data_IF_364859109668
#
_entry.id   IF_364859109668
#
_cell.length_a   1.000
_cell.length_b   1.000
_cell.length_c   1.000
_cell.angle_alpha   90.00
_cell.angle_beta   90.00
_cell.angle_gamma   90.00
#
_symmetry.space_group_name_H-M   'P 1'
#
loop_
_entity.id
_entity.type
_entity.pdbx_description
1 polymer ?
#
# COMPACT_ATOMS: atom_id res chain seq x y z
N UNK A 1 39.94 -11.23 24.28
CA UNK A 1 39.28 -10.10 25.04
C UNK A 1 38.18 -10.04 25.17
N UNK A 2 37.45 -10.31 26.32
CA UNK A 2 36.18 -10.74 26.60
C UNK A 2 35.36 -9.16 26.51
N UNK A 3 34.50 -8.84 25.60
CA UNK A 3 33.83 -8.72 25.32
C UNK A 3 32.54 -7.97 26.91
N UNK A 4 32.55 -7.14 27.95
CA UNK A 4 31.89 -7.08 28.75
C UNK A 4 30.46 -6.43 28.02
N UNK A 5 29.40 -7.28 28.17
CA UNK A 5 28.03 -6.77 28.25
C UNK A 5 27.74 -5.90 28.83
N UNK A 6 27.51 -4.76 28.80
CA UNK A 6 27.16 -3.61 29.32
C UNK A 6 25.83 -3.93 29.63
N UNK A 7 25.35 -4.03 30.90
CA UNK A 7 24.09 -4.32 31.32
C UNK A 7 23.32 -2.58 31.00
N UNK A 8 22.18 -3.09 30.10
CA UNK A 8 21.78 -1.56 29.75
C UNK A 8 20.93 -1.00 30.97
N UNK A 9 21.16 0.00 31.21
CA UNK A 9 20.13 0.78 31.85
C UNK A 9 18.20 0.70 31.87
N UNK A 10 17.77 0.17 32.26
CA UNK A 10 16.35 -0.42 31.42
C UNK A 10 15.63 0.97 31.36
N UNK A 11 15.45 0.46 29.92
CA UNK A 11 14.71 1.71 29.43
C UNK A 11 13.37 2.52 29.88
N UNK A 12 13.19 3.35 30.23
CA UNK A 12 11.76 4.14 31.08
C UNK A 12 10.87 3.76 29.99
N UNK A 13 10.33 3.11 30.46
CA UNK A 13 8.79 2.05 29.68
C UNK A 13 7.49 3.40 29.35
N UNK A 14 7.42 3.82 28.70
CA UNK A 14 6.24 5.04 28.64
C UNK A 14 5.19 4.43 28.92
N UNK A 15 4.68 6.14 30.24
CA UNK A 15 3.76 6.00 30.72
C UNK A 15 2.53 5.28 29.93
N UNK A 16 1.71 4.63 30.74
CA UNK A 16 0.59 3.11 29.97
C UNK A 16 -0.57 4.65 29.03
N UNK A 17 -0.41 5.78 29.63
CA UNK A 17 -1.23 6.78 28.95
C UNK A 17 -0.70 7.36 27.51
N UNK A 18 0.53 7.13 27.37
CA UNK A 18 1.19 7.50 26.42
C UNK A 18 1.20 6.36 25.36
N UNK A 19 1.26 5.04 25.57
CA UNK A 19 1.32 4.10 25.07
C UNK A 19 -0.58 4.38 24.22
N UNK A 20 -1.24 3.88 25.44
CA UNK A 20 -2.65 4.29 24.74
C UNK A 20 -2.59 5.47 23.22
N UNK A 21 -2.15 6.69 24.01
CA UNK A 21 -2.35 7.77 22.99
C UNK A 21 -1.89 7.50 22.16
N UNK A 22 -0.39 6.86 21.40
CA UNK A 22 0.46 6.79 20.21
C UNK A 22 -0.64 5.16 19.50
N UNK A 23 -1.09 4.28 20.12
CA UNK A 23 -2.10 3.14 19.81
C UNK A 23 -2.61 4.32 19.42
N UNK A 24 -3.57 5.08 19.81
CA UNK A 24 -4.47 5.56 19.20
C UNK A 24 -5.03 6.43 17.73
N UNK A 25 -3.47 7.24 17.85
CA UNK A 25 -2.91 7.85 16.77
C UNK A 25 -2.61 7.14 16.03
N UNK A 26 -1.76 5.96 15.69
CA UNK A 26 -1.47 4.81 14.60
C UNK A 26 -3.14 4.34 13.96
N UNK A 27 -3.85 4.84 15.09
CA UNK A 27 -5.31 3.93 14.71
C UNK A 27 -6.14 4.95 13.24
N UNK A 28 -6.02 6.30 14.57
CA UNK A 28 -6.20 7.94 13.75
C UNK A 28 -5.94 7.65 12.11
N UNK A 29 -4.44 7.86 11.92
CA UNK A 29 -3.46 7.88 11.21
C UNK A 29 -4.24 6.87 9.89
N UNK A 30 -4.21 5.79 9.95
CA UNK A 30 -4.98 4.85 9.26
C UNK A 30 -5.61 4.78 8.95
N UNK A 31 -6.96 5.13 10.10
CA UNK A 31 -8.35 5.71 9.44
C UNK A 31 -8.75 6.69 8.24
N UNK A 32 -7.47 7.67 8.40
CA UNK A 32 -7.72 9.33 7.93
C UNK A 32 -7.06 9.07 6.45
N UNK A 33 -5.93 7.96 6.15
CA UNK A 33 -5.95 7.39 4.68
C UNK A 33 -7.00 7.14 3.72
N UNK A 34 -8.08 7.05 3.87
CA UNK A 34 -9.74 6.94 3.55
C UNK A 34 -10.32 8.62 2.89
N UNK A 35 -9.29 9.04 3.48
CA UNK A 35 -10.37 10.14 3.12
C UNK A 35 -9.20 11.58 2.34
N UNK A 36 -9.12 11.62 1.01
CA UNK A 36 -8.67 12.17 0.03
C UNK A 36 -8.54 12.80 -0.73
N UNK A 37 -10.44 13.14 -0.41
CA UNK A 37 -11.15 14.05 -1.51
C UNK A 37 -10.92 15.57 -1.39
N UNK A 38 -10.42 15.74 0.09
CA UNK A 38 -9.97 17.24 0.23
C UNK A 38 -8.40 17.64 0.48
N UNK A 39 -8.19 18.85 0.50
CA UNK A 39 -6.20 18.55 0.58
C UNK A 39 -6.05 20.26 1.48
N UNK A 40 -5.86 20.72 2.59
CA UNK A 40 -4.50 19.12 3.32
C UNK A 40 -5.58 17.76 3.54
N UNK A 41 -5.70 16.81 3.06
CA UNK A 41 -6.40 16.11 3.81
C UNK A 41 -6.38 15.43 5.26
N UNK A 42 -7.00 15.29 5.85
CA UNK A 42 -7.01 14.97 7.21
C UNK A 42 -5.96 13.83 7.68
N UNK A 43 -5.52 12.91 6.74
CA UNK A 43 -4.11 11.92 6.79
C UNK A 43 -3.06 13.37 7.06
N UNK A 44 -3.22 14.47 6.44
CA UNK A 44 -1.74 14.93 6.79
C UNK A 44 -1.59 15.84 7.62
N UNK A 45 -2.70 16.51 7.96
CA UNK A 45 -2.93 16.71 10.05
C UNK A 45 -2.49 15.60 10.80
N UNK A 46 -3.41 14.83 10.55
CA UNK A 46 -3.25 13.51 11.46
C UNK A 46 -2.10 12.73 11.93
N UNK A 47 -1.22 12.62 10.69
CA UNK A 47 0.05 11.80 10.74
C UNK A 47 1.29 12.85 11.23
N UNK A 48 1.15 14.19 10.95
CA UNK A 48 1.96 15.24 11.48
C UNK A 48 1.66 15.45 13.14
N UNK A 49 0.39 15.49 13.35
CA UNK A 49 0.58 15.55 15.12
C UNK A 49 1.13 14.07 15.63
N UNK A 50 0.75 13.15 14.67
CA UNK A 50 1.37 11.83 15.52
C UNK A 50 2.82 11.92 15.25
N UNK A 51 4.07 12.69 14.41
CA UNK A 51 4.91 12.29 14.41
C UNK A 51 5.72 13.17 15.01
N UNK A 52 5.15 14.17 15.39
CA UNK A 52 5.55 15.37 17.10
C UNK A 52 5.75 14.23 18.24
N UNK A 53 4.42 13.73 18.15
CA UNK A 53 4.00 13.16 19.82
C UNK A 53 5.00 11.71 19.90
N UNK A 54 5.15 10.95 18.98
CA UNK A 54 6.10 9.94 18.94
C UNK A 54 7.65 10.66 18.64
N UNK A 55 8.02 11.58 17.77
CA UNK A 55 9.10 12.92 18.44
C UNK A 55 9.58 12.53 19.67
N UNK A 56 8.53 13.61 20.13
CA UNK A 56 8.15 14.16 22.28
C UNK A 56 8.37 12.63 22.90
N UNK A 57 8.60 11.25 22.48
CA UNK A 57 8.08 10.60 23.75
C UNK A 57 9.26 9.86 23.00
N UNK A 58 9.63 9.48 22.40
CA UNK A 58 11.41 8.02 22.15
C UNK A 58 11.25 7.71 20.67
N UNK A 59 10.57 8.33 19.21
CA UNK A 59 11.03 7.86 18.45
C UNK A 59 12.54 7.63 17.83
N UNK A 60 12.79 5.94 17.43
CA UNK A 60 14.29 5.88 17.05
C UNK A 60 14.22 5.65 15.78
N UNK A 61 15.32 6.20 15.54
CA UNK A 61 16.00 5.82 13.71
C UNK A 61 16.70 5.14 14.64
N UNK A 62 16.48 3.67 13.58
CA UNK A 62 17.56 2.88 13.33
C UNK A 62 18.38 2.43 12.58
N UNK A 63 19.86 1.96 12.68
CA UNK A 63 20.93 1.89 11.51
C UNK A 63 20.36 1.15 10.69
N UNK A 64 19.33 -0.09 10.53
CA UNK A 64 18.77 -1.32 9.63
C UNK A 64 18.22 -0.29 8.66
N UNK A 65 17.61 1.47 9.07
CA UNK A 65 16.89 1.83 8.12
C UNK A 65 17.88 2.61 7.22
N UNK A 66 19.04 2.82 7.45
CA UNK A 66 20.00 3.73 6.71
C UNK A 66 19.74 3.40 4.85
N UNK A 67 19.79 2.38 4.62
CA UNK A 67 19.34 2.20 3.38
C UNK A 67 17.94 2.79 2.43
N UNK A 68 16.65 2.66 3.55
CA UNK A 68 15.44 3.15 3.43
C UNK A 68 15.78 4.77 2.92
N UNK A 69 16.41 5.22 4.73
CA UNK A 69 16.71 6.97 4.26
C UNK A 69 17.23 7.13 3.13
N UNK A 70 18.62 6.26 2.79
CA UNK A 70 19.58 7.26 1.80
C UNK A 70 19.05 7.36 0.22
N UNK A 71 17.89 5.79 0.02
CA UNK A 71 17.20 5.98 -1.21
C UNK A 71 16.25 7.02 -0.97
N UNK A 72 15.26 7.17 -0.24
CA UNK A 72 14.32 8.25 0.01
C UNK A 72 14.59 9.76 -0.47
N UNK A 73 15.57 10.01 0.64
CA UNK A 73 16.89 10.78 0.25
C UNK A 73 17.32 11.37 -1.20
N UNK A 74 17.90 10.81 -1.50
CA UNK A 74 18.25 10.55 -3.15
C UNK A 74 17.23 11.28 -4.17
N UNK A 75 16.41 10.29 -3.90
CA UNK A 75 14.99 10.31 -4.88
C UNK A 75 14.47 11.01 -4.73
N UNK A 76 14.14 12.15 -3.67
CA UNK A 76 13.60 13.51 -3.51
C UNK A 76 14.84 14.89 -3.84
N UNK A 77 16.16 14.27 -3.79
CA UNK A 77 17.02 15.25 -3.90
C UNK A 77 17.36 15.30 -5.83
N UNK A 78 16.58 14.27 -6.12
CA UNK A 78 16.50 14.38 -7.59
C UNK A 78 15.71 14.67 -7.74
N UNK A 79 14.07 14.88 -7.59
CA UNK A 79 13.32 15.64 -7.83
C UNK A 79 12.99 17.06 -7.36
N UNK A 80 13.80 17.18 -6.58
CA UNK A 80 14.26 18.67 -6.16
C UNK A 80 14.87 19.54 -7.05
N UNK A 81 16.01 18.75 -7.54
CA UNK A 81 16.74 19.17 -8.29
C UNK A 81 16.17 19.01 -9.84
N UNK A 82 15.47 18.68 -10.37
CA UNK A 82 14.57 18.47 -11.81
C UNK A 82 13.31 19.40 -11.55
N UNK A 83 13.05 19.73 -10.61
CA UNK A 83 12.02 21.00 -10.47
C UNK A 83 12.39 22.45 -10.62
N UNK A 84 13.83 22.72 -10.70
CA UNK A 84 14.36 23.88 -10.44
C UNK A 84 14.63 24.80 -11.02
N UNK A 85 14.34 24.32 -12.57
CA UNK A 85 14.24 25.17 -13.89
C UNK A 85 12.48 25.17 -13.97
N UNK A 86 11.33 24.17 -13.54
CA UNK A 86 10.02 24.67 -13.85
C UNK A 86 9.35 24.85 -12.58
N UNK A 87 9.92 25.47 -11.69
CA UNK A 87 9.17 25.55 -10.16
C UNK A 87 8.07 27.21 -10.26
N UNK A 88 8.23 27.57 -11.10
CA UNK A 88 7.07 28.72 -11.69
C UNK A 88 5.70 27.90 -12.34
N UNK A 89 5.94 26.56 -12.75
CA UNK A 89 5.15 26.00 -13.37
C UNK A 89 3.76 26.18 -12.13
N UNK A 90 2.78 25.62 -12.20
CA UNK A 90 1.24 25.92 -11.45
C UNK A 90 1.79 23.99 -10.42
N UNK A 91 2.00 23.88 -9.34
CA UNK A 91 1.59 22.73 -8.21
C UNK A 91 2.76 22.32 -8.46
N UNK A 92 4.00 22.63 -9.17
CA UNK A 92 5.65 22.02 -8.81
C UNK A 92 5.99 21.71 -7.76
N UNK A 93 5.72 23.00 -6.89
CA UNK A 93 6.25 23.25 -5.91
C UNK A 93 5.49 22.47 -4.74
N UNK A 94 4.38 22.18 -4.64
CA UNK A 94 3.32 21.33 -4.20
C UNK A 94 3.62 19.50 -4.25
N UNK A 95 3.84 19.90 -5.39
CA UNK A 95 4.47 18.18 -5.97
C UNK A 95 5.44 17.96 -5.23
N UNK A 96 6.68 18.38 -5.37
CA UNK A 96 7.83 18.75 -4.79
C UNK A 96 7.57 17.96 -2.98
N UNK A 97 7.22 19.20 -2.31
CA UNK A 97 7.04 19.70 -0.73
C UNK A 97 5.98 17.93 -0.21
N UNK A 98 5.11 17.43 -1.30
CA UNK A 98 4.45 16.21 -1.31
C UNK A 98 4.66 15.01 -1.57
N UNK A 99 5.89 15.08 -2.07
CA UNK A 99 6.93 14.04 -2.23
C UNK A 99 7.84 13.88 -0.92
N UNK A 100 8.53 15.21 -0.49
CA UNK A 100 9.01 14.91 0.53
C UNK A 100 8.04 14.01 2.27
N UNK A 101 7.18 15.12 1.82
CA UNK A 101 6.29 14.59 2.98
C UNK A 101 6.14 13.02 2.61
N UNK A 102 5.61 12.32 1.20
CA UNK A 102 5.41 10.62 1.75
C UNK A 102 6.74 10.26 2.37
N UNK A 103 8.03 10.71 1.75
CA UNK A 103 9.40 9.67 2.34
C UNK A 103 9.03 9.81 3.62
N UNK A 104 9.04 11.25 4.35
CA UNK A 104 8.67 11.26 5.87
C UNK A 104 7.89 10.46 6.34
N UNK A 105 6.98 10.36 6.07
CA UNK A 105 5.69 9.33 6.29
C UNK A 105 6.07 7.57 6.57
N UNK A 106 6.56 7.31 4.93
CA UNK A 106 7.20 6.07 5.00
C UNK A 106 8.56 5.62 6.41
N UNK A 107 9.63 6.86 6.50
CA UNK A 107 10.26 6.66 7.63
C UNK A 107 9.54 6.47 8.88
N UNK A 108 8.79 7.50 8.85
CA UNK A 108 7.82 7.51 10.33
C UNK A 108 7.34 6.04 10.47
N UNK A 109 6.57 5.28 9.80
CA UNK A 109 6.19 3.71 9.84
C UNK A 109 6.87 2.75 10.01
N UNK A 110 8.22 2.92 9.62
CA UNK A 110 9.39 2.25 9.98
C UNK A 110 9.54 2.05 10.80
N UNK A 111 9.84 3.54 11.46
CA UNK A 111 10.20 3.75 13.29
C UNK A 111 9.35 2.94 13.80
N UNK A 112 7.66 3.79 13.76
CA UNK A 112 6.89 3.30 15.00
C UNK A 112 6.49 1.58 14.68
N UNK A 113 6.81 1.02 13.58
CA UNK A 113 6.36 -0.41 13.65
C UNK A 113 7.38 -1.50 13.72
N UNK A 114 8.54 -0.54 13.95
CA UNK A 114 10.02 -1.46 14.72
C UNK A 114 9.97 -1.42 16.06
N UNK A 115 8.82 -1.15 16.85
CA UNK A 115 8.35 -1.39 18.28
C UNK A 115 7.10 -1.73 18.59
N UNK A 116 6.61 -2.03 19.58
CA UNK A 116 5.31 -2.71 19.75
C UNK A 116 4.67 -2.71 18.71
N UNK A 117 5.20 -3.73 17.81
CA UNK A 117 5.15 -4.03 16.57
C UNK A 117 3.51 -4.48 16.44
N UNK A 118 2.99 -5.67 17.52
CA UNK A 118 1.86 -6.61 17.25
C UNK A 118 0.62 -5.10 17.75
N UNK A 119 1.18 -4.79 18.60
CA UNK A 119 -0.09 -3.85 18.85
C UNK A 119 -0.42 -2.37 18.01
N UNK A 120 0.77 -1.99 17.60
CA UNK A 120 0.58 -0.78 16.52
C UNK A 120 0.10 -1.22 15.32
N UNK A 121 0.40 -2.89 15.29
CA UNK A 121 -0.08 -3.08 13.41
C UNK A 121 -1.55 -3.60 13.94
N UNK A 122 -1.82 -3.96 14.73
CA UNK A 122 -3.54 -4.52 15.11
C UNK A 122 -4.12 -3.18 15.25
N UNK A 123 -4.18 -2.03 15.72
CA UNK A 123 -4.38 -0.57 16.00
C UNK A 123 -4.10 -0.14 14.11
N UNK A 124 -3.29 -0.17 13.20
CA UNK A 124 -2.90 0.33 11.88
C UNK A 124 -4.24 -0.51 11.20
N UNK A 125 -4.11 -1.93 11.13
CA UNK A 125 -5.25 -2.67 10.93
C UNK A 125 -6.44 -2.18 10.73
N UNK A 126 -6.53 -1.95 11.88
CA UNK A 126 -8.44 -1.74 12.57
C UNK A 126 -8.80 -0.37 12.02
N UNK A 127 -8.11 0.83 12.04
CA UNK A 127 -7.75 1.72 11.47
C UNK A 127 -8.24 1.89 10.00
N UNK A 128 -7.40 1.07 8.93
CA UNK A 128 -7.44 0.68 7.95
C UNK A 128 -8.94 0.43 7.27
N UNK A 129 -9.06 -0.84 8.17
CA UNK A 129 -10.24 -1.18 7.38
C UNK A 129 -11.88 -0.70 8.41
N UNK A 130 -11.80 0.49 9.55
CA UNK A 130 -12.44 1.12 9.64
C UNK A 130 -12.17 2.40 8.41
N UNK A 131 -11.45 3.15 7.50
CA UNK A 131 -11.37 3.95 6.67
C UNK A 131 -12.03 3.19 5.62
N UNK A 132 -11.65 1.95 4.89
CA UNK A 132 -11.95 1.04 3.62
C UNK A 132 -13.00 1.02 3.80
N UNK A 133 -13.99 0.50 5.16
CA UNK A 133 -15.73 0.58 5.14
C UNK A 133 -16.16 1.75 4.94
N UNK A 134 -15.37 3.04 5.67
CA UNK A 134 -16.44 4.44 4.92
C UNK A 134 -15.89 4.94 3.86
N UNK A 135 -15.18 4.40 3.39
CA UNK A 135 -14.63 4.92 1.68
C UNK A 135 -15.55 3.81 0.96
N UNK A 136 -15.72 2.18 1.11
CA UNK A 136 -16.72 2.00 0.10
C UNK A 136 -18.25 2.06 0.39
N UNK A 137 -18.75 2.25 0.98
CA UNK A 137 -19.75 2.76 1.68
C UNK A 137 -20.38 4.28 0.87
N UNK A 138 -19.45 5.03 0.85
CA UNK A 138 -19.42 6.36 0.29
C UNK A 138 -19.50 5.86 -1.00
N UNK A 139 -18.64 5.19 -1.61
CA UNK A 139 -18.31 4.63 -2.94
C UNK A 139 -19.82 4.15 -3.90
N UNK A 140 -20.51 3.28 -2.57
CA UNK A 140 -21.48 2.68 -3.28
C UNK A 140 -22.83 3.66 -2.90
N UNK A 141 -22.61 4.48 -2.23
CA UNK A 141 -23.79 5.09 -1.45
C UNK A 141 -23.74 6.60 -3.08
N UNK A 142 -22.58 6.94 -3.38
CA UNK A 142 -22.50 7.41 -3.94
C UNK A 142 -23.53 6.94 -5.90
N UNK A 143 -22.73 6.23 -6.18
CA UNK A 143 -22.66 5.55 -7.23
C UNK A 143 -24.52 4.63 -7.33
N UNK A 144 -25.54 4.45 -6.51
CA UNK A 144 -26.26 4.47 -6.41
C UNK A 144 -27.03 5.51 -6.19
N UNK A 145 -26.76 6.79 -6.05
CA UNK A 145 -27.34 7.75 -5.78
C UNK A 145 -28.20 7.67 -4.43
N UNK A 146 -27.80 7.20 -3.49
CA UNK A 146 -28.63 6.97 -2.24
C UNK A 146 -28.50 7.92 -1.35
N UNK A 147 -27.39 9.64 -1.34
CA UNK A 147 -27.90 10.06 -0.93
C UNK A 147 -28.14 11.49 -1.66
N UNK A 148 -28.93 12.34 -1.86
CA UNK A 148 -29.08 13.54 -2.35
C UNK A 148 -27.99 14.54 -2.81
N UNK A 149 -27.33 14.75 -3.83
CA UNK A 149 -26.14 15.26 -4.91
C UNK A 149 -24.98 14.02 -4.52
N UNK A 150 -25.03 13.17 -3.85
CA UNK A 150 -23.76 11.77 -3.60
C UNK A 150 -23.41 11.30 -4.58
N UNK A 151 -23.85 11.66 -5.90
CA UNK A 151 -23.95 10.77 -7.21
C UNK A 151 -22.49 12.00 -7.57
N UNK A 152 -22.71 12.88 -7.66
CA UNK A 152 -22.02 13.95 -8.28
C UNK A 152 -20.82 14.19 -7.53
N UNK A 153 -20.78 14.18 -6.30
CA UNK A 153 -19.98 14.19 -5.14
C UNK A 153 -18.87 12.57 -4.72
N UNK A 154 -19.16 11.81 -5.16
CA UNK A 154 -18.54 10.35 -5.26
C UNK A 154 -18.56 9.58 -6.02
N UNK A 155 -18.71 9.99 -7.03
CA UNK A 155 -18.53 9.36 -8.53
C UNK A 155 -17.31 10.32 -9.41
N UNK A 156 -16.89 9.76 -10.61
CA UNK A 156 -16.34 10.31 -11.38
C UNK A 156 -16.52 9.50 -13.10
N UNK A 157 -16.60 10.22 -13.86
CA UNK A 157 -16.90 9.62 -15.15
C UNK A 157 -17.78 8.32 -15.25
N UNK A 158 -18.86 8.07 -14.30
CA UNK A 158 -19.33 7.29 -13.87
C UNK A 158 -18.98 5.98 -13.02
N UNK A 159 -18.04 6.17 -12.67
CA UNK A 159 -17.19 5.52 -11.82
C UNK A 159 -17.37 5.43 -10.28
N UNK A 160 -17.13 5.01 -9.30
CA UNK A 160 -17.30 5.35 -7.96
C UNK A 160 -15.85 5.13 -7.61
N UNK A 161 -15.79 6.89 -6.85
CA UNK A 161 -14.70 7.17 -5.95
C UNK A 161 -14.58 7.51 -4.71
N UNK A 162 -15.75 7.96 -4.15
CA UNK A 162 -15.82 7.34 -2.87
C UNK A 162 -15.15 8.79 -2.35
N UNK A 163 -14.28 8.50 -1.17
CA UNK A 163 -13.63 9.58 -0.64
C UNK A 163 -12.51 10.09 -1.21
N UNK A 164 -12.02 9.46 -2.21
CA UNK A 164 -11.06 10.25 -3.54
C UNK A 164 -11.22 11.04 -4.48
N UNK A 165 -10.48 10.90 -5.06
CA UNK A 165 -10.29 11.76 -5.99
C UNK A 165 -10.55 10.98 -7.64
N UNK A 166 -10.14 9.69 -7.25
CA UNK A 166 -9.84 8.99 -8.94
C UNK A 166 -10.42 7.72 -8.03
N UNK A 167 -11.36 6.97 -8.91
CA UNK A 167 -11.38 5.65 -9.01
C UNK A 167 -10.64 4.59 -8.74
N UNK A 168 -9.61 4.70 -9.58
CA UNK A 168 -8.23 4.44 -9.72
C UNK A 168 -7.57 3.92 -8.01
N UNK A 169 -7.24 5.16 -7.49
CA UNK A 169 -6.93 5.07 -6.22
C UNK A 169 -7.47 4.64 -5.22
N UNK A 170 -9.02 4.84 -5.09
CA UNK A 170 -10.10 3.63 -4.28
C UNK A 170 -9.91 2.62 -4.43
N UNK A 171 -9.42 2.09 -5.44
CA UNK A 171 -9.32 0.79 -6.01
C UNK A 171 -8.53 0.09 -5.49
N UNK A 172 -7.32 0.66 -5.83
CA UNK A 172 -5.77 0.21 -4.93
C UNK A 172 -6.07 0.29 -3.96
N UNK A 173 -6.32 1.34 -2.92
CA UNK A 173 -6.23 1.32 -1.68
C UNK A 173 -7.21 0.47 -1.01
N UNK A 174 -8.70 -0.17 -1.21
CA UNK A 174 -9.18 -1.38 -0.76
C UNK A 174 -8.55 -2.64 -1.32
N UNK A 175 -7.62 -2.63 -1.81
CA UNK A 175 -7.04 -3.86 -1.90
C UNK A 175 -6.43 -4.71 -0.49
N UNK A 176 -5.53 -3.91 -0.09
CA UNK A 176 -4.74 -4.53 1.57
C UNK A 176 -6.07 -4.40 2.74
N UNK A 177 -6.81 -3.75 2.69
CA UNK A 177 -8.17 -3.83 3.75
C UNK A 177 -8.55 -5.11 2.89
N UNK A 178 -9.14 -5.24 2.04
CA UNK A 178 -9.77 -6.79 1.36
C UNK A 178 -9.19 -7.84 1.88
N UNK A 179 -7.47 -7.53 1.51
CA UNK A 179 -6.95 -8.53 1.85
C UNK A 179 -6.45 -9.25 3.52
N UNK A 180 -6.79 -8.19 4.39
CA UNK A 180 -6.63 -8.59 5.71
C UNK A 180 -8.23 -9.18 5.72
N UNK A 181 -9.14 -8.88 5.33
CA UNK A 181 -10.58 -9.51 5.51
C UNK A 181 -10.79 -10.86 5.17
N UNK A 182 -10.13 -10.81 4.33
CA UNK A 182 -9.57 -11.93 3.03
C UNK A 182 -8.94 -13.13 4.07
N UNK A 183 -8.36 -12.51 4.68
CA UNK A 183 -6.91 -13.49 5.70
C UNK A 183 -7.75 -13.77 6.97
N UNK A 184 -8.86 -12.87 7.22
CA UNK A 184 -9.85 -13.50 8.60
C UNK A 184 -10.87 -14.45 7.98
N UNK A 185 -11.71 -14.65 6.61
CA UNK A 185 -12.41 -15.56 6.07
C UNK A 185 -11.84 -16.87 5.86
N UNK A 186 -10.50 -16.99 5.22
CA UNK A 186 -9.91 -18.39 5.62
C UNK A 186 -8.98 -19.03 7.08
N UNK A 187 -9.17 -17.85 7.86
CA UNK A 187 -8.20 -18.34 9.20
C UNK A 187 -9.24 -18.81 10.24
N UNK A 188 -10.33 -17.26 10.23
CA UNK A 188 -10.86 -16.75 11.81
C UNK A 188 -12.12 -17.53 12.43
N UNK A 189 -12.47 -18.28 13.18
CA UNK A 189 -13.53 -19.13 13.65
C UNK A 189 -14.69 -18.26 12.81
N UNK A 190 -15.87 -18.86 12.75
CA UNK A 190 -16.72 -19.05 11.94
C UNK A 190 -17.75 -17.33 12.38
N UNK A 191 -17.97 -17.21 13.66
CA UNK A 191 -18.29 -15.78 13.55
C UNK A 191 -17.26 -14.40 13.40
N UNK A 192 -16.25 -14.82 13.37
CA UNK A 192 -15.33 -13.77 12.89
C UNK A 192 -15.30 -13.53 11.26
N UNK A 193 -15.32 -14.80 11.04
CA UNK A 193 -14.74 -15.16 9.51
C UNK A 193 -15.93 -14.70 8.70
N UNK A 194 -17.57 -14.74 9.20
CA UNK A 194 -18.74 -14.38 8.40
C UNK A 194 -18.65 -12.74 8.46
N UNK A 195 -18.36 -12.19 9.73
CA UNK A 195 -18.45 -10.95 9.67
C UNK A 195 -17.37 -10.05 9.14
N UNK A 196 -15.98 -10.69 8.69
CA UNK A 196 -14.91 -10.61 7.37
C UNK A 196 -15.66 -10.83 6.08
N UNK A 197 -16.48 -11.88 5.86
CA UNK A 197 -17.20 -11.96 4.61
C UNK A 197 -17.73 -10.56 4.39
N UNK A 198 -18.88 -10.36 5.02
CA UNK A 198 -19.81 -9.16 4.85
C UNK A 198 -18.92 -7.82 4.16
N UNK A 199 -17.98 -7.58 5.40
CA UNK A 199 -17.05 -6.75 5.52
C UNK A 199 -16.54 -6.55 3.75
N UNK A 200 -15.86 -8.13 3.81
CA UNK A 200 -15.09 -8.23 2.18
C UNK A 200 -16.11 -7.79 0.77
N UNK A 201 -16.92 -8.57 1.09
CA UNK A 201 -18.57 -8.28 -0.08
C UNK A 201 -18.47 -6.56 -0.17
N UNK A 202 -18.70 -6.03 0.94
CA UNK A 202 -19.10 -3.86 0.49
C UNK A 202 -17.68 -3.60 0.20
N UNK A 203 -16.26 -4.20 0.36
CA UNK A 203 -15.60 -3.61 -0.09
C UNK A 203 -15.23 -3.96 -1.58
N UNK A 204 -14.92 -5.26 -1.52
CA UNK A 204 -15.34 -6.02 -3.50
C UNK A 204 -15.87 -5.43 -4.36
N UNK A 205 -17.79 -4.89 -3.66
CA UNK A 205 -18.47 -4.30 -4.69
C UNK A 205 -17.84 -2.80 -4.68
N UNK A 206 -17.47 -1.96 -3.73
CA UNK A 206 -16.79 -0.54 -4.25
C UNK A 206 -15.86 -0.80 -5.06
N UNK A 207 -14.93 -2.15 -4.81
CA UNK A 207 -13.63 -1.80 -5.98
C UNK A 207 -14.28 -2.79 -7.34
N UNK A 208 -15.53 -3.69 -7.91
CA UNK A 208 -16.27 -3.87 -8.96
C UNK A 208 -16.41 -2.44 -9.56
N UNK A 209 -17.08 -1.25 -8.52
CA UNK A 209 -18.02 -0.43 -9.38
C UNK A 209 -16.95 0.36 -9.37
N UNK A 210 -15.93 0.93 -8.75
CA UNK A 210 -14.41 1.70 -8.92
C UNK A 210 -13.84 1.35 -10.49
N UNK A 211 -14.64 0.01 -11.23
CA UNK A 211 -14.49 0.14 -12.74
C UNK A 211 -12.97 0.39 -13.21
N UNK A 212 -12.14 -0.33 -11.84
CA UNK A 212 -10.54 -0.12 -12.29
C UNK A 212 -10.32 -1.67 -12.93
N UNK A 213 -9.36 -2.20 -14.23
CA UNK A 213 -9.11 -2.92 -14.61
C UNK A 213 -7.70 -4.03 -13.62
N UNK A 214 -7.06 -2.18 -12.95
CA UNK A 214 -5.82 -2.50 -11.98
C UNK A 214 -6.27 -3.37 -10.99
N UNK A 215 -7.72 -2.17 -10.32
CA UNK A 215 -7.88 -2.63 -9.11
C UNK A 215 -8.04 -3.98 -9.49
N UNK A 216 -8.74 -4.29 -10.14
CA UNK A 216 -9.75 -5.51 -10.25
C UNK A 216 -8.94 -7.20 -10.94
N UNK A 217 -7.56 -6.81 -11.31
CA UNK A 217 -6.74 -8.26 -11.34
C UNK A 217 -5.54 -7.82 -10.38
N UNK A 218 -5.38 -6.67 -9.54
CA UNK A 218 -4.72 -6.26 -8.45
C UNK A 218 -5.00 -7.27 -7.26
N UNK A 219 -6.59 -7.13 -7.18
CA UNK A 219 -6.98 -7.79 -6.12
C UNK A 219 -6.95 -9.01 -6.43
N UNK A 220 -6.73 -9.89 -7.35
CA UNK A 220 -7.07 -10.80 -7.78
C UNK A 220 -5.32 -11.45 -6.98
N UNK A 221 -4.71 -11.28 -7.87
CA UNK A 221 -3.08 -11.52 -8.27
C UNK A 221 -2.71 -11.48 -6.72
N UNK A 222 -2.74 -10.16 -6.16
CA UNK A 222 -2.70 -10.18 -4.96
C UNK A 222 -2.97 -11.20 -3.58
N UNK A 223 -4.52 -11.75 -3.91
CA UNK A 223 -4.92 -12.39 -3.27
C UNK A 223 -4.25 -13.93 -3.37
N UNK A 224 -4.44 -14.37 -4.51
CA UNK A 224 -3.46 -15.41 -4.90
C UNK A 224 -2.19 -16.26 -4.46
N UNK A 225 -1.57 -14.46 -4.37
CA UNK A 225 0.16 -14.53 -4.22
C UNK A 225 -0.05 -14.48 -2.43
N UNK A 226 -0.50 -14.02 -1.50
CA UNK A 226 -0.74 -13.87 -0.40
C UNK A 226 -1.25 -15.45 0.41
N UNK A 227 -2.56 -16.03 -0.02
CA UNK A 227 -3.14 -17.19 0.02
C UNK A 227 -1.95 -18.20 -0.39
N UNK A 228 -1.17 -18.00 -1.72
CA UNK A 228 -0.15 -19.41 -2.03
C UNK A 228 0.85 -18.77 -0.63
N UNK A 229 1.41 -17.69 -0.54
CA UNK A 229 2.51 -17.87 1.06
C UNK A 229 1.91 -17.87 2.18
N UNK A 230 0.55 -18.03 2.27
CA UNK A 230 0.12 -18.10 3.92
C UNK A 230 -0.09 -20.06 3.57
N UNK A 231 0.09 -20.61 2.28
CA UNK A 231 -0.12 -22.27 2.84
C UNK A 231 1.16 -22.89 2.73
N UNK A 232 2.44 -22.19 1.82
CA UNK A 232 3.83 -22.22 1.91
C UNK A 232 4.30 -22.17 3.32
N UNK A 233 3.94 -21.12 4.23
CA UNK A 233 4.17 -21.14 5.84
C UNK A 233 3.42 -21.54 6.57
N UNK A 234 2.61 -22.37 6.41
CA UNK A 234 1.41 -22.81 7.33
C UNK A 234 2.24 -24.11 8.15
N UNK A 235 1.95 -23.96 9.01
CA UNK A 235 2.65 -25.36 10.23
C UNK A 235 2.32 -26.54 10.23
N UNK A 236 0.52 -26.69 9.80
CA UNK A 236 0.15 -27.82 9.71
C UNK A 236 -0.87 -28.52 8.05
N UNK A 237 -0.81 -29.78 7.98
CA UNK A 237 -1.63 -30.08 6.94
C UNK A 237 -3.26 -29.43 6.96
N UNK A 238 -3.97 -29.59 8.41
CA UNK A 238 -5.30 -28.90 8.81
C UNK A 238 -4.90 -27.56 8.43
N UNK A 239 -4.23 -26.88 8.80
CA UNK A 239 -4.43 -25.17 8.22
C UNK A 239 -4.23 -24.83 6.86
N UNK A 240 -3.17 -25.55 5.99
CA UNK A 240 -3.42 -26.02 4.69
C UNK A 240 -4.63 -25.74 4.03
N UNK A 241 -5.35 -27.51 4.38
CA UNK A 241 -6.30 -27.96 3.62
C UNK A 241 -7.12 -27.22 3.72
N UNK A 242 -7.88 -26.31 5.68
CA UNK A 242 -8.96 -25.12 5.54
C UNK A 242 -8.33 -24.12 4.71
N UNK A 243 -7.71 -23.16 4.74
CA UNK A 243 -6.68 -22.13 3.70
C UNK A 243 -7.89 -22.55 2.46
N UNK A 244 -6.99 -23.77 2.20
CA UNK A 244 -7.73 -23.98 0.18
C UNK A 244 -8.90 -24.10 0.02
N UNK A 245 -9.69 -25.07 1.14
CA UNK A 245 -11.12 -24.89 1.25
C UNK A 245 -12.01 -23.80 1.13
N UNK A 246 -11.19 -22.72 2.30
CA UNK A 246 -12.39 -21.69 2.66
C UNK A 246 -11.58 -20.80 1.09
N UNK A 247 -10.32 -20.56 0.82
CA UNK A 247 -10.26 -19.80 -0.83
C UNK A 247 -11.28 -20.37 -2.04
N UNK A 248 -11.01 -21.51 -2.10
CA UNK A 248 -12.49 -21.98 -3.21
C UNK A 248 -13.98 -21.49 -3.20
N UNK A 249 -13.99 -21.67 -1.71
CA UNK A 249 -15.62 -21.31 -1.18
C UNK A 249 -15.93 -19.95 -1.45
N UNK A 250 -14.79 -19.17 -0.72
CA UNK A 250 -14.87 -17.41 -1.18
C UNK A 250 -14.92 -17.25 -2.63
N UNK A 251 -14.06 -17.97 -3.72
CA UNK A 251 -13.74 -17.86 -4.64
C UNK A 251 -15.26 -17.82 -5.17
N UNK A 252 -15.46 -18.82 -5.19
CA UNK A 252 -17.41 -19.42 -5.51
C UNK A 252 -18.06 -17.89 -5.24
N UNK A 253 -18.24 -18.05 -3.90
CA UNK A 253 -19.40 -16.91 -3.54
C UNK A 253 -19.10 -15.36 -4.26
N UNK A 254 -17.42 -15.19 -4.06
CA UNK A 254 -17.49 -14.55 -5.20
C UNK A 254 -17.92 -14.13 -6.82
N UNK A 255 -17.67 -15.55 -7.35
CA UNK A 255 -18.34 -15.62 -8.78
C UNK A 255 -19.58 -15.30 -9.21
N UNK A 256 -20.71 -16.21 -7.84
CA UNK A 256 -22.35 -15.96 -7.92
C UNK A 256 -22.19 -14.86 -7.89
N UNK A 257 -21.27 -13.50 -6.82
CA UNK A 257 -21.97 -12.13 -6.29
C UNK A 257 -22.03 -11.63 -7.72
N UNK A 258 -20.51 -11.29 -8.40
CA UNK A 258 -19.92 -11.07 -9.62
C UNK A 258 -21.33 -11.40 -10.52
N UNK A 259 -21.42 -12.55 -10.91
CA UNK A 259 -22.67 -12.83 -11.76
C UNK A 259 -24.13 -12.23 -11.32
N UNK A 260 -24.53 -12.20 -10.35
CA UNK A 260 -25.77 -11.56 -9.29
C UNK A 260 -26.07 -10.07 -9.87
N UNK A 261 -24.27 -9.32 -9.64
CA UNK A 261 -24.17 -7.91 -10.06
C UNK A 261 -24.34 -7.39 -11.52
N UNK A 262 -23.85 -8.18 -12.36
CA UNK A 262 -23.71 -8.30 -13.98
C UNK A 262 -25.32 -8.66 -14.13
N UNK A 263 -26.23 -8.73 -13.55
CA UNK A 263 -27.38 -9.31 -14.42
C UNK A 263 -28.21 -7.84 -14.42
N UNK A 264 -27.81 -6.39 -13.63
CA UNK A 264 -28.37 -5.10 -13.54
C UNK A 264 -27.31 -4.58 -14.84
N UNK A 265 -28.08 -3.97 -16.04
CA UNK A 265 -27.69 -3.57 -17.21
C UNK A 265 -26.51 -2.55 -16.96
N UNK A 266 -27.13 -1.33 -16.16
CA UNK A 266 -26.02 -0.29 -15.45
C UNK A 266 -24.21 -0.34 -15.28
N UNK A 267 -24.34 -1.82 -14.66
CA UNK A 267 -23.34 -2.21 -13.85
C UNK A 267 -22.55 -3.01 -15.05
N UNK A 268 -23.57 -4.30 -16.07
CA UNK A 268 -23.02 -4.78 -17.47
C UNK A 268 -22.74 -4.07 -17.86
N UNK A 269 -22.82 -2.95 -19.11
CA UNK A 269 -22.88 -2.14 -19.47
C UNK A 269 -21.50 -1.54 -19.24
N UNK A 270 -20.93 -1.00 -18.15
CA UNK A 270 -19.89 -0.55 -17.57
C UNK A 270 -19.07 -1.39 -17.60
N UNK A 271 -19.12 -2.85 -16.77
CA UNK A 271 -18.29 -3.57 -16.92
C UNK A 271 -17.50 -3.96 -18.39
N UNK A 272 -18.28 -4.06 -19.35
CA UNK A 272 -17.89 -4.51 -20.53
C UNK A 272 -17.51 -3.65 -21.47
N UNK A 273 -17.65 -2.38 -21.05
CA UNK A 273 -16.52 -1.32 -21.57
C UNK A 273 -15.35 -1.24 -21.26
N UNK A 274 -15.28 -1.65 -19.61
CA UNK A 274 -13.82 -1.42 -18.92
C UNK A 274 -12.94 -3.03 -19.24
N UNK A 275 -14.23 -3.47 -19.32
CA UNK A 275 -13.62 -5.41 -19.87
C UNK A 275 -12.85 -5.47 -20.66
N UNK A 276 -13.05 -4.93 -21.66
CA UNK A 276 -12.25 -4.38 -22.65
C UNK A 276 -10.44 -4.57 -23.31
N UNK A 277 -9.76 -4.89 -23.53
CA UNK A 277 -8.50 -4.70 -23.61
C UNK A 277 -8.06 -4.04 -24.68
N UNK A 278 -9.11 -3.69 -25.34
CA UNK A 278 -8.86 -2.25 -26.89
C UNK A 278 -9.57 -1.45 -26.39
N UNK A 279 -8.40 -0.44 -25.83
CA UNK A 279 -8.60 0.97 -25.50
C UNK A 279 -8.17 1.92 -26.36
N UNK A 280 -8.69 2.73 -26.70
CA UNK A 280 -8.11 4.27 -28.09
C UNK A 280 -6.94 4.89 -27.32
N UNK A 281 -6.84 4.72 -25.98
CA UNK A 281 -5.96 5.80 -25.23
C UNK A 281 -4.88 4.65 -25.36
N UNK A 282 -4.74 3.39 -25.37
CA UNK A 282 -3.76 2.60 -25.00
C UNK A 282 -3.09 2.24 -26.19
N UNK A 283 -3.57 2.71 -26.77
CA UNK A 283 -2.94 2.22 -28.60
C UNK A 283 -1.97 3.48 -29.00
N UNK A 284 -1.25 2.53 -30.19
CA UNK A 284 -0.50 3.78 -30.93
C UNK A 284 0.46 4.09 -30.51
N UNK A 285 1.35 5.12 -31.56
CA UNK A 285 2.55 5.63 -30.96
C UNK A 285 2.13 6.85 -30.22
N UNK A 286 1.43 7.32 -29.86
CA UNK A 286 1.15 8.04 -29.04
C UNK A 286 0.04 7.57 -27.38
N UNK A 287 -0.07 6.75 -27.57
CA UNK A 287 -0.86 5.68 -26.62
C UNK A 287 -0.25 5.76 -25.40
N UNK A 288 -0.93 5.31 -24.28
CA UNK A 288 0.15 5.04 -23.20
C UNK A 288 0.98 3.80 -23.09
N UNK A 289 1.18 2.82 -24.12
CA UNK A 289 2.63 2.29 -24.00
C UNK A 289 3.86 2.47 -25.07
N UNK A 290 2.96 3.33 -25.77
CA UNK A 290 3.86 4.24 -27.54
C UNK A 290 4.40 5.42 -26.46
N UNK A 291 3.77 6.44 -25.41
CA UNK A 291 4.53 7.24 -24.75
C UNK A 291 5.28 6.70 -23.87
N UNK A 292 5.64 5.64 -23.34
CA UNK A 292 6.20 4.99 -22.27
C UNK A 292 7.58 4.58 -23.07
N UNK A 293 7.40 4.06 -24.36
CA UNK A 293 8.88 3.74 -25.04
C UNK A 293 9.63 4.88 -25.55
N UNK A 294 8.69 6.14 -25.77
CA UNK A 294 9.13 7.42 -26.16
C UNK A 294 10.00 8.20 -25.27
N UNK A 295 9.13 8.49 -23.81
CA UNK A 295 9.46 8.85 -22.50
C UNK A 295 10.81 8.33 -22.42
N UNK A 296 11.07 6.65 -22.08
CA UNK A 296 12.02 5.91 -21.77
C UNK A 296 13.60 6.39 -22.76
N UNK A 297 13.37 6.24 -23.95
CA UNK A 297 14.56 6.57 -24.68
C UNK A 297 14.78 8.70 -24.45
N UNK A 298 13.67 9.20 -24.51
CA UNK A 298 13.64 10.63 -23.84
C UNK A 298 14.81 11.18 -22.74
N UNK A 299 13.95 10.00 -21.68
CA UNK A 299 14.62 9.90 -20.43
C UNK A 299 16.69 9.99 -20.24
N UNK A 300 17.07 8.84 -21.44
CA UNK A 300 18.22 8.58 -21.79
C UNK A 300 19.09 9.80 -22.07
N UNK A 301 18.45 10.93 -22.53
CA UNK A 301 19.13 12.54 -22.87
C UNK A 301 18.95 13.02 -22.25
N UNK A 302 18.47 12.86 -20.81
CA UNK A 302 18.11 14.23 -19.93
C UNK A 302 18.56 13.24 -18.36
N UNK A 303 19.60 14.10 -18.16
CA UNK A 303 20.09 12.98 -17.08
C UNK A 303 19.75 14.05 -15.52
N UNK A 304 19.08 15.33 -16.07
CA UNK A 304 18.32 16.38 -14.94
C UNK A 304 16.94 15.94 -15.08
N UNK A 305 16.19 15.33 -16.07
CA UNK A 305 14.85 15.07 -16.20
C UNK A 305 14.04 16.25 -16.90
N UNK A 306 12.91 16.33 -16.89
CA UNK A 306 12.27 17.82 -17.90
C UNK A 306 11.51 18.44 -16.19
N UNK A 307 11.39 18.19 -15.01
CA UNK A 307 10.72 18.02 -14.14
C UNK A 307 9.24 17.72 -13.98
N UNK A 308 8.92 17.28 -12.43
CA UNK A 308 7.27 17.04 -12.22
C UNK A 308 6.39 17.83 -13.17
N UNK A 309 5.56 17.20 -13.05
CA UNK A 309 4.01 17.55 -14.45
C UNK A 309 4.62 18.07 -15.33
N UNK A 310 5.45 18.28 -16.20
CA UNK A 310 6.04 18.47 -17.27
C UNK A 310 5.74 17.51 -18.33
N UNK A 311 5.43 16.10 -18.36
CA UNK A 311 5.35 15.50 -19.45
C UNK A 311 4.62 15.76 -20.36
N UNK A 312 3.61 16.21 -19.59
CA UNK A 312 2.20 16.25 -21.06
C UNK A 312 2.51 17.77 -21.98
N UNK A 313 3.40 18.42 -21.45
CA UNK A 313 4.18 19.28 -22.52
C UNK A 313 4.38 18.84 -23.84
N UNK A 314 4.99 18.14 -23.97
CA UNK A 314 6.23 16.79 -24.58
C UNK A 314 4.93 15.58 -25.30
N UNK A 315 3.96 15.01 -24.46
CA UNK A 315 2.80 14.09 -24.77
C UNK A 315 1.61 14.67 -24.85
N UNK A 316 0.58 13.77 -24.87
CA UNK A 316 -1.03 13.96 -24.89
C UNK A 316 -1.44 13.97 -23.64
N UNK A 317 -0.55 13.22 -22.55
CA UNK A 317 -0.84 12.79 -21.15
C UNK A 317 0.14 12.59 -20.32
N UNK A 318 -0.05 12.32 -19.25
CA UNK A 318 0.84 12.05 -18.46
C UNK A 318 1.52 10.80 -18.90
N UNK A 319 2.65 10.48 -17.63
CA UNK A 319 3.59 9.35 -17.74
C UNK A 319 2.96 8.21 -17.66
N UNK A 320 1.73 8.24 -16.72
CA UNK A 320 1.09 6.88 -16.15
C UNK A 320 1.71 5.64 -15.88
N UNK A 321 3.01 6.28 -15.23
CA UNK A 321 4.16 5.39 -15.00
C UNK A 321 4.94 5.73 -13.81
N UNK A 322 5.30 4.98 -12.41
CA UNK A 322 5.72 5.54 -11.87
C UNK A 322 7.40 5.60 -12.10
N UNK A 323 7.65 4.42 -12.79
CA UNK A 323 8.95 4.19 -13.29
C UNK A 323 9.56 5.32 -13.63
N UNK A 324 8.97 5.48 -15.20
CA UNK A 324 9.30 6.36 -15.66
C UNK A 324 8.80 7.90 -15.33
N UNK A 325 8.14 8.27 -14.24
CA UNK A 325 8.05 9.11 -13.79
C UNK A 325 9.12 10.01 -13.08
N UNK A 326 9.54 8.73 -12.38
CA UNK A 326 10.83 9.32 -11.61
C UNK A 326 11.88 9.23 -12.43
N UNK A 327 12.11 8.71 -13.62
CA UNK A 327 13.06 9.19 -14.52
C UNK A 327 12.84 11.14 -15.00
N UNK A 328 11.75 10.54 -15.77
CA UNK A 328 11.30 12.52 -16.33
C UNK A 328 11.63 13.22 -15.46
N UNK A 329 10.72 13.16 -14.06
CA UNK A 329 10.50 14.39 -12.90
C UNK A 329 11.58 14.69 -12.59
N UNK A 330 12.48 14.04 -12.25
CA UNK A 330 13.88 14.28 -11.20
C UNK A 330 15.15 13.35 -12.14
N UNK A 331 15.30 13.35 -13.47
CA UNK A 331 16.28 12.84 -14.11
C UNK A 331 17.20 10.97 -13.01
N UNK A 332 17.96 11.09 -14.05
CA UNK A 332 19.15 9.87 -13.60
C UNK A 332 18.90 9.57 -12.25
N UNK A 333 19.19 10.52 -11.36
CA UNK A 333 19.00 10.65 -9.41
C UNK A 333 17.64 10.17 -8.62
N UNK A 334 16.59 10.37 -9.17
CA UNK A 334 15.28 10.38 -8.81
C UNK A 334 15.08 8.70 -9.41
N UNK A 335 15.18 8.32 -10.86
CA UNK A 335 15.35 7.63 -11.96
C UNK A 335 15.77 6.35 -11.74
N UNK A 336 17.27 6.27 -11.02
CA UNK A 336 17.70 5.22 -10.36
C UNK A 336 17.24 4.37 -8.95
N UNK A 337 17.34 6.29 -8.20
CA UNK A 337 16.72 5.68 -6.69
C UNK A 337 15.76 4.97 -6.41
N UNK A 338 14.19 5.51 -7.12
CA UNK A 338 13.08 4.98 -7.33
C UNK A 338 13.30 3.19 -7.22
N UNK A 339 13.54 2.83 -8.58
CA UNK A 339 13.78 1.39 -9.11
C UNK A 339 14.70 0.50 -8.29
N UNK A 340 15.71 1.36 -7.15
CA UNK A 340 16.77 0.94 -6.29
C UNK A 340 15.83 0.55 -5.16
N UNK A 341 15.09 1.29 -4.76
CA UNK A 341 14.24 1.59 -3.11
C UNK A 341 13.09 0.29 -3.59
N UNK A 342 12.07 0.62 -4.79
CA UNK A 342 11.48 -0.98 -4.84
C UNK A 342 12.12 -1.98 -5.16
N UNK A 343 12.88 -2.32 -5.46
CA UNK A 343 13.61 -3.85 -5.94
C UNK A 343 14.49 -3.88 -4.33
N UNK A 344 14.80 -3.55 -3.78
CA UNK A 344 15.21 -3.35 -2.35
C UNK A 344 14.53 -4.26 -1.21
N UNK A 345 13.31 -2.73 -1.25
CA UNK A 345 12.04 -3.79 -0.75
C UNK A 345 11.43 -5.05 -0.76
N UNK A 346 11.23 -5.17 -2.01
CA UNK A 346 10.56 -6.32 -2.55
C UNK A 346 11.48 -7.38 -2.43
N UNK A 347 13.15 -7.18 -2.55
CA UNK A 347 14.18 -8.66 -1.80
C UNK A 347 14.08 -8.81 -0.52
N UNK A 348 13.78 -7.54 0.31
CA UNK A 348 13.61 -7.84 1.77
C UNK A 348 12.63 -8.54 2.18
N UNK A 349 11.13 -8.04 1.45
CA UNK A 349 10.54 -8.44 1.57
C UNK A 349 10.12 -10.27 1.40
N UNK A 350 10.36 -10.61 0.52
CA UNK A 350 10.59 -12.50 0.07
C UNK A 350 11.28 -12.99 1.85
N UNK A 351 12.47 -12.10 1.33
CA UNK A 351 13.07 -13.02 3.02
C UNK A 351 12.75 -13.15 3.96
N UNK A 352 11.86 -12.07 4.47
CA UNK A 352 11.12 -11.89 5.34
C UNK A 352 9.39 -12.10 5.65
N UNK A 353 9.15 -13.06 4.31
CA UNK A 353 7.89 -13.46 4.68
C UNK A 353 7.62 -14.61 4.74
N UNK A 354 9.36 -15.30 4.47
CA UNK A 354 9.49 -16.68 5.30
C UNK A 354 9.57 -16.52 6.84
N UNK A 355 9.86 -15.64 7.78
CA UNK A 355 10.08 -15.55 8.96
C UNK A 355 9.35 -15.79 10.11
N UNK A 356 9.19 -16.48 10.89
CA UNK A 356 8.35 -17.21 11.92
C UNK A 356 7.94 -16.04 13.32
N UNK A 357 7.31 -14.79 12.60
CA UNK A 357 7.38 -13.44 13.97
C UNK A 357 5.81 -13.60 13.97
N UNK A 358 5.07 -13.35 14.82
CA UNK A 358 3.97 -13.47 15.48
C UNK A 358 3.14 -12.68 14.51
N UNK A 359 3.82 -11.26 13.78
CA UNK A 359 3.10 -10.64 12.99
C UNK A 359 3.05 -11.18 11.10
N UNK A 360 3.39 -12.55 11.00
CA UNK A 360 3.96 -12.93 9.78
C UNK A 360 2.54 -12.69 9.01
N UNK A 361 1.59 -13.01 9.48
CA UNK A 361 0.42 -13.49 8.39
C UNK A 361 -0.29 -11.57 8.33
N UNK A 362 -0.36 -11.20 8.85
CA UNK A 362 -0.30 -9.32 8.30
C UNK A 362 0.92 -9.03 7.67
N UNK A 363 1.77 -9.27 7.95
CA UNK A 363 2.76 -8.82 6.78
C UNK A 363 2.74 -9.88 5.52
N UNK A 364 2.52 -10.95 5.32
CA UNK A 364 1.88 -11.43 4.16
C UNK A 364 0.76 -10.91 3.49
N UNK A 365 0.00 -10.51 3.76
CA UNK A 365 -1.04 -9.21 3.43
C UNK A 365 -0.44 -7.93 2.89
N UNK A 366 -0.16 -7.20 4.00
CA UNK A 366 1.12 -6.21 3.32
C UNK A 366 2.09 -6.12 2.49
N UNK A 367 2.51 -6.97 2.42
CA UNK A 367 4.00 -7.32 1.12
C UNK A 367 3.22 -7.56 -0.17
N UNK A 368 1.86 -8.22 -0.10
CA UNK A 368 0.57 -8.84 -1.35
C UNK A 368 0.46 -7.43 -1.70
N UNK A 369 -0.17 -6.74 -1.02
CA UNK A 369 -1.06 -5.36 -1.38
C UNK A 369 0.31 -4.32 -2.24
N UNK A 370 1.81 -4.36 -1.41
CA UNK A 370 2.84 -3.58 -1.74
C UNK A 370 3.07 -4.42 -3.34
N UNK A 371 3.52 -5.65 -3.42
CA UNK A 371 3.57 -5.92 -4.90
C UNK A 371 2.41 -5.56 -5.61
N UNK A 372 1.12 -5.49 -5.50
CA UNK A 372 0.07 -5.12 -6.59
C UNK A 372 0.27 -3.26 -6.89
N UNK A 373 0.40 -2.71 -5.75
CA UNK A 373 0.70 -1.46 -5.74
C UNK A 373 1.95 -1.38 -7.26
N UNK A 374 3.14 -1.94 -6.51
CA UNK A 374 4.88 -2.04 -7.58
C UNK A 374 4.40 -2.07 -9.32
N UNK A 375 3.44 -2.73 -9.22
CA UNK A 375 2.64 -3.30 -10.68
C UNK A 375 2.25 -2.35 -10.96
N UNK A 376 1.03 -1.64 -10.44
CA UNK A 376 0.23 -1.08 -10.79
C UNK A 376 1.02 0.43 -11.58
N UNK A 377 1.93 0.50 -10.95
CA UNK A 377 3.18 1.60 -10.75
C UNK A 377 3.52 1.52 -12.22
N UNK A 378 3.31 0.00 -13.29
CA UNK A 378 3.71 0.24 -14.63
C UNK A 378 2.84 0.96 -15.72
N UNK A 379 1.26 1.14 -15.12
CA UNK A 379 0.16 1.77 -16.09
C UNK A 379 -0.55 2.66 -15.22
N UNK A 380 0.01 3.29 -14.40
CA UNK A 380 -0.66 4.74 -13.25
C UNK A 380 1.03 5.07 -12.45
N UNK A 381 0.31 6.40 -12.13
CA UNK A 381 1.74 6.86 -11.59
C UNK A 381 0.91 6.51 -9.66
N UNK A 382 1.65 5.98 -8.77
CA UNK A 382 1.47 5.35 -7.72
C UNK A 382 2.33 6.12 -6.69
N UNK A 383 3.06 6.92 -7.20
CA UNK A 383 4.66 7.39 -6.56
C UNK A 383 3.96 8.43 -5.42
N UNK A 384 2.33 9.10 -5.27
CA UNK A 384 2.02 10.50 -4.94
C UNK A 384 0.85 9.51 -3.66
N UNK A 385 0.98 7.95 -3.89
CA UNK A 385 -0.80 7.18 -3.34
C UNK A 385 0.38 6.88 -1.75
N UNK A 386 -0.38 7.43 -0.73
CA UNK A 386 -0.39 7.49 0.73
C UNK A 386 -0.02 6.22 1.10
N UNK A 387 -1.35 5.18 0.63
CA UNK A 387 -1.29 4.57 0.95
C UNK A 387 0.63 3.07 0.50
N UNK A 388 0.76 3.66 -0.78
CA UNK A 388 2.23 2.78 -1.30
C UNK A 388 3.43 3.51 -0.01
N UNK A 389 3.03 4.49 0.32
CA UNK A 389 4.57 4.48 1.37
C UNK A 389 3.92 4.46 2.71
N UNK A 390 2.86 4.01 2.92
CA UNK A 390 2.20 3.53 4.57
C UNK A 390 3.14 2.11 4.28
N UNK A 391 2.70 1.10 2.96
CA UNK A 391 2.82 0.04 3.45
C UNK A 391 4.69 -0.06 3.47
N UNK A 392 5.36 0.48 2.65
CA UNK A 392 6.75 0.25 2.47
C UNK A 392 7.36 0.83 3.62
N UNK A 393 6.70 1.72 4.34
CA UNK A 393 7.04 2.06 5.60
C UNK A 393 7.00 0.99 6.89
N UNK A 394 5.34 0.23 6.81
CA UNK A 394 5.51 -0.65 7.57
C UNK A 394 6.23 -2.16 7.52
N UNK A 395 6.47 -2.68 6.35
CA UNK A 395 7.10 -3.61 5.91
C UNK A 395 8.80 -3.21 6.20
N UNK A 396 9.33 -1.97 6.21
CA UNK A 396 10.15 -1.74 6.86
C UNK A 396 10.72 -2.02 8.33
N UNK A 397 9.69 -1.48 8.72
CA UNK A 397 9.53 -1.46 10.59
C UNK A 397 9.45 -3.14 10.83
N UNK A 398 8.45 -3.51 10.22
CA UNK A 398 8.19 -5.24 10.52
C UNK A 398 9.62 -5.96 10.53
N UNK A 399 10.04 -5.54 8.88
CA UNK A 399 11.56 -6.50 9.04
C UNK A 399 12.61 -6.06 9.78
N UNK A 400 12.66 -5.00 10.73
CA UNK A 400 13.43 -4.21 11.67
C UNK A 400 13.25 -5.21 12.96
N UNK A 401 11.87 -5.04 13.44
CA UNK A 401 11.45 -5.90 14.40
C UNK A 401 12.04 -7.40 14.62
N UNK A 402 11.75 -7.96 13.52
CA UNK A 402 12.01 -9.27 12.96
C UNK A 402 13.19 -10.20 13.19
N UNK A 403 14.42 -9.30 13.37
CA UNK A 403 15.61 -9.59 14.01
C UNK A 403 15.71 -10.60 15.15
N UNK A 404 15.52 -10.49 16.17
CA UNK A 404 15.35 -11.92 16.95
C UNK A 404 14.99 -13.32 16.49
N UNK A 405 13.61 -13.07 15.79
CA UNK A 405 13.18 -14.41 15.07
C UNK A 405 14.06 -15.00 14.13
N UNK A 406 14.95 -14.16 13.32
CA UNK A 406 15.55 -14.59 12.49
C UNK A 406 16.84 -15.71 12.90
N UNK A 407 17.51 -15.05 14.54
CA UNK A 407 18.41 -16.11 15.07
C UNK A 407 18.02 -17.33 15.59
N UNK A 408 17.08 -17.42 15.90
CA UNK A 408 16.44 -18.37 16.73
C UNK A 408 16.10 -19.08 15.86
N UNK A 409 16.82 -19.57 14.66
CA UNK A 409 16.81 -21.00 14.25
C UNK A 409 17.10 -22.18 15.04
N UNK A 410 15.88 -22.71 15.07
CA UNK A 410 16.31 -24.23 15.51
C UNK A 410 16.73 -25.06 16.82
N UNK A 411 16.57 -25.52 17.60
CA UNK A 411 17.77 -26.24 18.53
C UNK A 411 17.75 -27.09 17.81
N UNK A 412 19.17 -27.36 17.58
CA UNK A 412 19.83 -28.69 16.37
C UNK A 412 19.67 -29.26 17.71
N UNK A 413 19.26 -30.52 17.55
CA UNK A 413 18.66 -31.69 18.25
C UNK A 413 18.82 -31.51 19.45
N UNK A 414 17.50 -32.75 20.30
CA UNK A 414 17.90 -33.32 21.59
C UNK A 414 19.13 -33.78 22.02
N UNK A 415 19.70 -33.57 23.12
CA UNK A 415 20.39 -34.32 23.61
C UNK A 415 20.35 -35.63 23.49
N UNK A 416 21.25 -36.17 22.85
CA UNK A 416 21.13 -37.94 22.72
C UNK A 416 21.21 -38.39 24.02
N UNK A 417 19.63 -39.83 24.21
CA UNK A 417 19.90 -39.66 25.87
C UNK A 417 20.71 -40.82 25.39
N UNK A 418 21.44 -40.99 26.70
CA UNK A 418 23.13 -41.47 26.90
C UNK A 418 22.10 -42.98 27.63
N UNK A 419 21.82 -44.13 27.36
CA UNK A 419 21.57 -45.32 27.50
C UNK A 419 22.74 -45.45 28.25
#
# INVERSE_FOLDING_TARGET
MAYAASAGIPEPVAAPGVLALQRALVWLVAASVAIVFIEPSPYEIVTLCAFVLFAATGLRLRLVFMPLVLLLVLLNIGYSVGAISVLDQPNVFSWVVTSWYMAMTAIFFAMVLSEDTEARLDMLRRGLLVGALVASLAAIGGYFNLVPGGHDLLTLYERARGTFKDPNVLGAFLILPALFLLQNVVTAPFGKALRSAIALGVVGLAILLAFSRAAWGGLVLTSAFMLALMVLTSRSNAERSRIVIMTVAAAVAAAVLIALLLSFDSISDMFQQRASFDQSYDEGRFGRFGRHILGADMALDLPLGIGPLQFHHYFPEDTHNSWLNAFMSGGWISGIAYPALVLLTVAAGFRHAFVPAPWQRAYLAIFAAFLGTVGEGFVIDTDHWRHFWLMLGAMWGMIAAAQPYRTAKQPLNPPAQAT
#
